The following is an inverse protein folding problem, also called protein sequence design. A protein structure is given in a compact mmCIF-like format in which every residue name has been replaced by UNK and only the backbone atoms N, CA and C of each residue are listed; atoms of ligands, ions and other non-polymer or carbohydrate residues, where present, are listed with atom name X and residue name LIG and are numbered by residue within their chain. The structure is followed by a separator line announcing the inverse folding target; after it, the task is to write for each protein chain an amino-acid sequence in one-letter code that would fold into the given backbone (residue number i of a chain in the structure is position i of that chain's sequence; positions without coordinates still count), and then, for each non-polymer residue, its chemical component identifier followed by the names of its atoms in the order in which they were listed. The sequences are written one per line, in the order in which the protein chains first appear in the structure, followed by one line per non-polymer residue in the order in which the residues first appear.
data_IF_646266954426
#
_entry.id   IF_646266954426
#
_cell.length_a   1.000
_cell.length_b   1.000
_cell.length_c   1.000
_cell.angle_alpha   90.00
_cell.angle_beta   90.00
_cell.angle_gamma   90.00
#
_symmetry.space_group_name_H-M   'P 1'
#
loop_
_entity.id
_entity.type
_entity.pdbx_description
1 polymer ?
#
# COMPACT_ATOMS: atom_id res chain seq x y z
N UNK A 1 -12.68 18.69 -19.27
CA UNK A 1 -12.84 17.44 -20.45
C UNK A 1 -12.18 16.38 -19.67
N UNK A 2 -12.69 15.21 -18.72
CA UNK A 2 -11.57 14.15 -17.65
C UNK A 2 -12.53 13.43 -17.49
N UNK A 3 -13.08 12.00 -18.24
CA UNK A 3 -13.87 10.72 -17.86
C UNK A 3 -13.14 10.24 -17.59
N UNK A 4 -13.01 10.23 -15.82
CA UNK A 4 -12.64 9.24 -14.90
C UNK A 4 -13.66 7.90 -15.25
N UNK A 5 -12.75 6.93 -16.41
CA UNK A 5 -13.12 6.19 -16.35
C UNK A 5 -13.74 4.89 -15.38
N UNK A 6 -14.74 5.54 -14.75
CA UNK A 6 -14.91 4.22 -13.43
C UNK A 6 -14.88 2.89 -14.06
N UNK A 7 -14.18 2.34 -13.54
CA UNK A 7 -14.03 0.95 -13.66
C UNK A 7 -15.33 -0.11 -13.12
N UNK A 8 -15.67 -0.83 -14.46
CA UNK A 8 -16.97 -1.75 -13.70
C UNK A 8 -17.18 -1.82 -12.36
N UNK A 9 -18.01 -1.40 -11.66
CA UNK A 9 -17.80 -1.90 -10.18
C UNK A 9 -17.51 -3.45 -10.34
N UNK A 10 -18.16 -4.54 -10.77
CA UNK A 10 -18.05 -6.04 -10.84
C UNK A 10 -16.08 -6.37 -10.67
N UNK A 11 -15.66 -5.59 -11.70
CA UNK A 11 -14.18 -5.55 -12.04
C UNK A 11 -13.13 -5.09 -11.13
N UNK A 12 -13.61 -3.59 -10.59
CA UNK A 12 -13.11 -3.30 -9.31
C UNK A 12 -13.04 -4.44 -8.24
N UNK A 13 -13.99 -5.14 -7.75
CA UNK A 13 -14.34 -5.70 -6.79
C UNK A 13 -13.56 -7.26 -6.89
N UNK A 14 -13.37 -7.75 -8.21
CA UNK A 14 -12.78 -8.87 -8.41
C UNK A 14 -11.04 -8.59 -8.22
N UNK A 15 -10.61 -7.19 -8.50
CA UNK A 15 -9.30 -6.60 -8.22
C UNK A 15 -9.04 -6.52 -6.32
N UNK A 16 -10.01 -5.66 -5.95
CA UNK A 16 -9.67 -6.15 -4.38
C UNK A 16 -9.48 -7.19 -3.95
N UNK A 17 -10.77 -8.37 -4.35
CA UNK A 17 -10.77 -9.77 -3.73
C UNK A 17 -9.14 -10.20 -4.51
N UNK A 18 -8.67 -10.17 -4.97
CA UNK A 18 -7.56 -10.92 -5.43
C UNK A 18 -6.27 -10.43 -4.64
N UNK A 19 -6.25 -9.18 -4.49
CA UNK A 19 -5.38 -8.43 -4.00
C UNK A 19 -5.08 -8.39 -2.91
N UNK A 20 -6.22 -8.67 -1.80
CA UNK A 20 -6.54 -8.79 -0.18
C UNK A 20 -5.38 -9.94 0.38
N UNK A 21 -5.05 -10.90 0.07
CA UNK A 21 -4.24 -11.85 0.40
C UNK A 21 -2.57 -11.20 0.63
N UNK A 22 -2.66 -10.39 -1.05
CA UNK A 22 -1.07 -9.49 -0.94
C UNK A 22 -1.22 -9.01 0.08
N UNK A 23 -2.35 -7.80 0.64
CA UNK A 23 -2.36 -6.63 1.55
C UNK A 23 -1.65 -7.24 2.61
N UNK A 24 -2.26 -8.08 3.45
CA UNK A 24 -2.16 -9.38 4.61
C UNK A 24 -0.34 -9.59 4.17
N UNK A 25 0.06 -10.52 2.95
CA UNK A 25 1.37 -10.60 2.84
C UNK A 25 2.60 -9.18 3.11
N UNK A 26 2.13 -8.17 2.65
CA UNK A 26 2.87 -6.97 2.80
C UNK A 26 3.10 -6.53 3.63
N UNK A 27 1.70 -6.70 5.03
CA UNK A 27 1.89 -5.76 6.22
C UNK A 27 2.21 -6.75 7.03
N UNK A 28 2.38 -8.41 6.46
CA UNK A 28 3.69 -9.17 7.81
C UNK A 28 5.18 -8.88 7.06
N UNK A 29 5.30 -8.33 5.95
CA UNK A 29 6.83 -8.10 5.71
C UNK A 29 6.97 -6.72 6.38
N UNK A 30 6.57 -6.19 6.31
CA UNK A 30 6.30 -4.54 6.90
C UNK A 30 6.81 -4.86 8.09
N UNK A 31 5.81 -5.71 8.97
CA UNK A 31 5.98 -5.90 10.53
C UNK A 31 6.99 -6.60 10.89
N UNK A 32 8.12 -6.86 10.21
CA UNK A 32 9.40 -7.70 10.52
C UNK A 32 10.35 -7.11 11.19
N UNK A 33 10.07 -5.63 10.94
CA UNK A 33 11.03 -4.55 11.24
C UNK A 33 10.63 -3.82 12.37
N UNK A 34 9.37 -4.11 12.93
CA UNK A 34 8.87 -3.15 14.19
C UNK A 34 8.91 -3.88 15.24
N UNK A 35 8.53 -2.83 16.56
CA UNK A 35 8.61 -2.86 17.95
C UNK A 35 7.04 -3.99 17.97
N UNK A 36 7.02 -4.75 19.26
CA UNK A 36 5.68 -5.01 19.84
C UNK A 36 4.15 -4.38 19.69
N UNK A 37 5.07 -3.15 19.80
CA UNK A 37 3.58 -1.92 19.59
C UNK A 37 2.88 -1.76 18.75
N UNK A 38 3.58 -2.23 17.38
CA UNK A 38 3.45 -2.78 15.98
C UNK A 38 1.92 -3.40 16.19
N UNK A 39 0.70 -3.24 15.74
CA UNK A 39 -0.25 -4.30 15.55
C UNK A 39 -0.65 -4.26 14.19
N UNK A 40 -0.57 -5.78 13.65
CA UNK A 40 -0.91 -6.03 12.27
C UNK A 40 -2.33 -5.62 11.81
N UNK A 41 -3.19 -6.09 12.66
CA UNK A 41 -4.34 -5.36 11.73
C UNK A 41 -4.71 -3.96 11.40
N UNK A 42 -4.19 -2.77 12.50
CA UNK A 42 -3.79 -1.64 11.69
C UNK A 42 -2.90 -1.73 10.20
N UNK A 43 -2.12 -1.81 10.24
CA UNK A 43 -0.82 -1.90 9.10
C UNK A 43 -2.08 -2.50 7.66
N UNK A 44 -2.99 -4.00 8.24
CA UNK A 44 -4.42 -4.15 7.41
C UNK A 44 -5.08 -3.70 6.65
N UNK A 45 -5.80 -2.80 7.81
CA UNK A 45 -6.40 -1.63 7.22
C UNK A 45 -5.95 -0.50 7.01
N UNK A 46 -4.81 -0.20 6.90
CA UNK A 46 -4.41 1.13 6.38
C UNK A 46 -4.23 0.37 4.81
N UNK A 47 -3.62 -0.39 4.39
CA UNK A 47 -2.93 -1.40 3.33
C UNK A 47 -4.33 -1.50 2.71
N UNK A 48 -5.96 -2.01 3.12
CA UNK A 48 -6.88 -2.16 2.18
C UNK A 48 -7.57 -0.97 2.00
N UNK A 49 -7.62 0.25 2.93
CA UNK A 49 -8.00 1.55 2.77
C UNK A 49 -7.87 2.28 1.33
N UNK A 50 -6.02 1.69 1.38
CA UNK A 50 -5.03 2.63 0.26
C UNK A 50 -5.42 1.54 -0.73
N UNK A 51 -5.50 0.51 -1.04
CA UNK A 51 -5.57 -0.58 -1.80
C UNK A 51 -7.68 -0.13 -2.91
N UNK A 52 -8.38 0.06 -2.12
CA UNK A 52 -9.85 0.71 -2.15
C UNK A 52 -9.50 1.96 -2.79
N UNK A 53 -9.01 2.55 -2.55
CA UNK A 53 -8.79 4.29 -2.91
C UNK A 53 -7.77 4.08 -3.98
N UNK A 54 -6.66 2.98 -4.66
CA UNK A 54 -5.95 3.13 -5.68
C UNK A 54 -6.67 2.36 -6.90
N UNK A 55 -7.54 1.26 -6.75
CA UNK A 55 -8.08 1.15 -7.62
C UNK A 55 -9.22 1.58 -8.16
N UNK A 56 -10.01 2.39 -7.93
CA UNK A 56 -10.88 3.84 -8.09
C UNK A 56 -9.93 5.19 -8.66
N UNK A 57 -8.67 5.50 -8.86
CA UNK A 57 -7.97 5.81 -9.05
C UNK A 57 -6.73 5.81 -10.54
N UNK A 58 -6.67 4.35 -10.37
CA UNK A 58 -6.01 3.90 -11.45
C UNK A 58 -6.42 4.33 -13.04
N UNK A 59 -5.33 4.61 -13.75
CA UNK A 59 -5.04 5.12 -14.79
C UNK A 59 -4.35 4.28 -16.05
N UNK A 60 -4.99 3.41 -16.86
CA UNK A 60 -3.85 2.57 -17.32
C UNK A 60 -3.54 3.42 -18.40
N UNK A 61 -3.73 4.74 -18.98
CA UNK A 61 -2.69 5.63 -19.45
C UNK A 61 -1.20 5.22 -19.23
N UNK A 62 -0.75 5.17 -17.79
CA UNK A 62 0.07 5.96 -17.13
C UNK A 62 1.12 4.57 -17.35
N UNK A 63 0.82 3.18 -18.13
CA UNK A 63 1.83 2.19 -18.44
C UNK A 63 2.32 1.16 -17.13
N UNK A 64 1.53 1.44 -16.03
CA UNK A 64 1.71 0.93 -15.01
C UNK A 64 0.67 -0.33 -15.08
N UNK A 65 0.98 -2.13 -14.51
CA UNK A 65 -0.23 -2.28 -14.45
C UNK A 65 -0.83 -2.03 -13.14
N UNK A 66 -2.34 -2.42 -13.44
CA UNK A 66 -2.75 -2.16 -11.66
C UNK A 66 -2.18 -3.00 -10.11
N UNK A 67 -2.00 -4.12 -10.70
CA UNK A 67 -1.20 -5.16 -9.97
C UNK A 67 0.03 -3.68 -8.56
N UNK A 68 0.57 -3.65 -10.14
CA UNK A 68 2.01 -2.99 -9.33
C UNK A 68 2.07 -1.44 -8.60
N UNK A 69 1.00 -0.76 -9.18
CA UNK A 69 0.36 0.38 -8.57
C UNK A 69 -0.52 0.22 -7.49
N UNK A 70 -1.35 -0.91 -7.53
CA UNK A 70 -1.86 -1.34 -5.65
C UNK A 70 -0.77 -1.42 -4.79
N UNK A 71 0.39 -2.36 -5.51
CA UNK A 71 1.30 -2.88 -4.42
C UNK A 71 1.97 -1.36 -3.29
N UNK A 72 2.72 -0.93 -4.77
CA UNK A 72 3.48 0.73 -4.26
C UNK A 72 2.74 1.13 -3.26
N UNK A 73 1.18 1.27 -3.91
CA UNK A 73 0.22 2.50 -2.63
C UNK A 73 -0.15 1.66 -1.71
N UNK A 74 -0.47 0.27 -1.20
CA UNK A 74 -0.71 -0.02 -0.07
C UNK A 74 0.63 0.17 0.90
N UNK A 75 2.28 -0.19 0.12
CA UNK A 75 2.95 -0.06 1.19
C UNK A 75 3.24 1.44 1.55
N UNK A 76 3.03 2.52 0.47
CA UNK A 76 3.47 4.01 1.07
C UNK A 76 2.27 4.36 1.94
N UNK A 77 0.95 3.44 1.82
CA UNK A 77 -0.25 3.88 3.02
C UNK A 77 0.25 3.08 4.49
N UNK A 78 0.61 1.89 4.41
CA UNK A 78 1.31 1.47 5.65
C UNK A 78 2.95 2.52 5.93
N UNK A 79 3.65 2.48 5.39
CA UNK A 79 4.41 3.21 5.93
C UNK A 79 4.17 5.02 6.24
N UNK A 80 3.26 5.59 5.88
CA UNK A 80 2.90 6.83 6.05
C UNK A 80 1.44 6.93 7.23
N UNK A 81 1.07 5.63 8.01
CA UNK A 81 0.50 5.41 9.09
C UNK A 81 1.41 5.27 10.05
N UNK A 82 2.80 4.77 9.86
CA UNK A 82 3.65 4.49 10.70
C UNK A 82 4.64 5.72 11.06
N UNK A 83 4.20 6.59 10.48
CA UNK A 83 5.42 7.63 10.31
C UNK A 83 4.36 8.91 11.57
N UNK A 84 2.59 8.85 11.42
CA UNK A 84 1.93 9.28 12.10
C UNK A 84 2.03 8.79 13.40
N UNK A 85 2.24 8.02 13.33
CA UNK A 85 1.87 7.40 15.27
C UNK A 85 3.50 7.13 15.75
N UNK A 86 3.81 7.93 14.79
CA UNK A 86 5.39 8.56 14.82
C UNK A 86 6.93 7.53 16.27
N UNK A 87 6.68 6.47 15.32
CA UNK A 87 7.14 5.41 15.40
C UNK A 87 8.25 5.27 14.92
N UNK A 88 9.50 6.48 14.18
CA UNK A 88 10.40 6.51 13.58
C UNK A 88 11.61 7.13 14.97
N UNK A 89 12.41 6.04 15.46
CA UNK A 89 13.46 6.15 16.26
C UNK A 89 14.56 6.66 14.86
N UNK A 90 15.34 7.64 14.88
CA UNK A 90 15.96 8.06 14.13
C UNK A 90 17.33 6.84 13.23
N UNK A 91 17.59 5.68 13.89
CA UNK A 91 18.23 4.66 13.04
C UNK A 91 17.46 4.19 12.28
N UNK A 92 16.23 3.85 12.26
CA UNK A 92 15.27 3.50 11.32
C UNK A 92 15.06 4.07 10.20
N UNK A 93 15.36 5.44 10.12
CA UNK A 93 15.06 6.46 8.94
C UNK A 93 16.00 5.98 7.89
N UNK A 94 17.18 5.95 8.55
CA UNK A 94 17.93 5.44 7.56
C UNK A 94 17.68 4.53 6.56
N UNK A 95 17.64 3.36 7.11
CA UNK A 95 16.97 1.73 6.55
C UNK A 95 16.00 2.14 5.45
N UNK A 96 14.60 2.78 6.34
CA UNK A 96 13.59 3.07 5.15
C UNK A 96 14.30 3.60 3.91
N UNK A 97 14.83 4.68 3.41
CA UNK A 97 15.47 4.96 3.00
C UNK A 97 16.32 4.78 2.23
N UNK A 98 16.87 3.51 2.31
CA UNK A 98 17.77 2.74 1.87
C UNK A 98 16.91 1.89 0.91
N UNK A 99 15.91 1.49 1.20
CA UNK A 99 14.92 0.22 0.92
C UNK A 99 14.34 1.18 -0.30
N UNK A 100 13.69 2.22 -0.03
CA UNK A 100 13.04 3.28 -1.04
C UNK A 100 14.06 3.57 -2.08
N UNK A 101 15.50 3.62 -2.13
CA UNK A 101 16.33 3.71 -2.74
C UNK A 101 16.57 2.87 -3.89
N UNK A 102 17.15 1.44 -3.53
CA UNK A 102 16.95 0.43 -3.86
C UNK A 102 15.87 0.00 -4.41
N UNK A 103 14.98 -0.08 -4.81
CA UNK A 103 13.29 -0.22 -5.83
C UNK A 103 12.76 0.40 -6.47
N UNK A 104 14.32 2.27 -6.79
CA UNK A 104 13.53 2.74 -7.92
C UNK A 104 15.10 3.08 -8.68
#
# INVERSE_FOLDING_TARGET
MTTSASLDPAYEEKIIKEMLPTVKRIAIDVMQNLPKNVQLDDLIQEGVLALLSAVRRYDPTRGSNIYSFAVKRIKGAMYDYLRKIDWMPRNLRKHVKDVEKTIY
#
